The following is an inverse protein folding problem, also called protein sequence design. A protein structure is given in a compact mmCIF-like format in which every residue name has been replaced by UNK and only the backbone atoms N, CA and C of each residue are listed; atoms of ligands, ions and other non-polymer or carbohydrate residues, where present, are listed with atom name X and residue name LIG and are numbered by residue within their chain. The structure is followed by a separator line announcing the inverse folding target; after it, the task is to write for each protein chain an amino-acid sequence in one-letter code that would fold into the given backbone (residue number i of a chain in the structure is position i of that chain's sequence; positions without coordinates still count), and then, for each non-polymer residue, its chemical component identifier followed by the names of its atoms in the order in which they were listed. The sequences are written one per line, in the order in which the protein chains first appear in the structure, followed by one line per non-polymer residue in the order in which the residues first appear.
data_IF_893656862346
#
_entry.id   IF_893656862346
#
_cell.length_a   1.000
_cell.length_b   1.000
_cell.length_c   1.000
_cell.angle_alpha   90.00
_cell.angle_beta   90.00
_cell.angle_gamma   90.00
#
_symmetry.space_group_name_H-M   'P 1'
#
loop_
_entity.id
_entity.type
_entity.pdbx_description
1 polymer ?
#
# COMPACT_ATOMS: atom_id res chain seq x y z
N UNK A 1 26.86 14.45 9.88
CA UNK A 1 26.62 14.18 11.39
C UNK A 1 27.26 12.30 11.96
N UNK A 2 28.20 12.39 12.49
CA UNK A 2 28.37 10.33 12.11
C UNK A 2 28.25 9.68 13.45
N UNK A 3 26.86 8.58 12.93
CA UNK A 3 26.52 8.29 13.79
C UNK A 3 27.27 7.33 14.71
N UNK A 4 27.55 7.91 16.27
CA UNK A 4 28.30 7.22 16.91
C UNK A 4 27.47 5.40 17.66
N UNK A 5 27.74 4.80 16.88
CA UNK A 5 27.13 3.44 17.48
C UNK A 5 27.73 2.68 19.10
N UNK A 6 26.95 3.09 20.14
CA UNK A 6 27.54 3.28 21.05
C UNK A 6 27.21 1.20 21.50
N UNK A 7 28.91 0.98 22.00
CA UNK A 7 28.84 -0.42 21.94
C UNK A 7 28.44 -0.77 23.64
N UNK A 8 28.27 -1.43 23.81
CA UNK A 8 27.66 -1.61 25.50
C UNK A 8 28.99 -3.32 26.07
N UNK A 9 29.12 -2.78 27.38
CA UNK A 9 30.28 -3.70 28.06
C UNK A 9 29.07 -4.63 29.18
N UNK A 10 29.13 -5.78 28.95
CA UNK A 10 28.57 -6.73 30.47
C UNK A 10 29.26 -6.15 32.01
N UNK A 11 27.76 -5.96 32.28
CA UNK A 11 28.52 -5.52 33.76
C UNK A 11 28.81 -6.90 34.40
N UNK A 12 28.61 -8.11 34.51
CA UNK A 12 29.01 -9.86 34.74
C UNK A 12 28.35 -10.70 33.89
N UNK A 13 28.66 -11.87 34.12
CA UNK A 13 28.50 -12.54 33.50
C UNK A 13 26.63 -13.05 33.38
N UNK A 14 25.98 -13.52 32.45
CA UNK A 14 24.64 -12.77 32.50
C UNK A 14 23.57 -13.85 32.05
N UNK A 15 22.30 -14.30 31.63
CA UNK A 15 22.07 -14.96 30.95
C UNK A 15 21.95 -15.05 29.67
N UNK A 16 22.07 -14.14 28.82
CA UNK A 16 22.34 -14.28 27.49
C UNK A 16 23.72 -14.85 27.21
N UNK A 17 24.73 -15.27 27.98
CA UNK A 17 25.81 -15.67 27.75
C UNK A 17 26.89 -14.76 27.54
N UNK A 18 26.97 -13.81 28.03
CA UNK A 18 27.84 -13.27 28.01
C UNK A 18 28.15 -13.08 28.97
N UNK A 19 30.10 -12.48 29.10
CA UNK A 19 31.17 -12.45 29.96
C UNK A 19 31.23 -11.25 30.92
N UNK A 20 31.74 -11.19 31.73
CA UNK A 20 32.18 -9.78 32.36
C UNK A 20 33.06 -9.07 31.35
N UNK A 21 32.82 -7.96 30.95
CA UNK A 21 33.36 -6.87 30.22
C UNK A 21 33.22 -6.92 28.96
N UNK A 22 32.32 -8.20 28.22
CA UNK A 22 32.57 -8.64 26.92
C UNK A 22 31.81 -7.51 26.33
N UNK A 23 31.96 -6.71 25.42
CA UNK A 23 31.41 -6.25 24.20
C UNK A 23 30.01 -6.59 23.61
N UNK A 24 29.07 -5.94 23.49
CA UNK A 24 27.72 -6.25 22.91
C UNK A 24 27.12 -4.86 22.41
N UNK A 25 26.46 -5.22 21.28
CA UNK A 25 25.03 -4.58 20.83
C UNK A 25 23.74 -5.14 21.09
N UNK A 26 23.35 -3.95 21.95
CA UNK A 26 21.69 -4.15 22.43
C UNK A 26 20.94 -4.48 21.11
N UNK A 27 20.30 -5.99 20.77
CA UNK A 27 19.06 -5.62 20.28
C UNK A 27 17.82 -5.74 21.36
N UNK A 28 16.93 -4.32 20.57
CA UNK A 28 15.97 -3.99 21.16
C UNK A 28 14.86 -4.39 20.13
N UNK A 29 13.55 -4.47 20.46
CA UNK A 29 12.44 -4.26 19.59
C UNK A 29 12.15 -3.07 19.85
N UNK A 30 11.17 -2.72 18.24
CA UNK A 30 10.68 -1.04 18.20
C UNK A 30 9.60 -0.64 19.48
N UNK A 31 9.68 -1.86 20.51
CA UNK A 31 8.29 -1.70 21.37
C UNK A 31 9.38 -1.61 22.97
N UNK A 32 10.35 -1.91 22.60
CA UNK A 32 11.21 -1.48 23.53
C UNK A 32 12.27 -0.23 23.57
N UNK A 33 12.08 0.72 22.97
CA UNK A 33 12.38 2.14 22.78
C UNK A 33 11.60 3.10 23.38
N UNK A 34 11.31 3.30 24.65
CA UNK A 34 10.53 4.53 24.89
C UNK A 34 11.22 5.95 23.93
N UNK A 35 9.43 6.48 23.67
CA UNK A 35 10.08 7.37 22.66
C UNK A 35 10.15 7.37 20.92
N UNK A 36 10.53 5.95 20.40
CA UNK A 36 10.93 5.73 19.08
C UNK A 36 9.71 6.44 18.14
N UNK A 37 8.22 5.83 18.45
CA UNK A 37 7.20 6.33 17.69
C UNK A 37 7.60 7.97 17.17
N UNK A 38 7.50 8.65 18.47
CA UNK A 38 7.89 10.05 18.47
C UNK A 38 8.96 10.95 17.32
N UNK A 39 10.20 10.29 17.35
CA UNK A 39 11.13 10.40 16.42
C UNK A 39 11.31 9.67 14.94
N UNK A 40 10.43 8.18 14.98
CA UNK A 40 9.64 8.05 13.77
C UNK A 40 9.12 8.87 12.94
N UNK A 41 8.10 9.75 13.88
CA UNK A 41 6.90 10.44 13.20
C UNK A 41 7.34 12.06 12.87
N UNK A 42 8.20 12.50 13.70
CA UNK A 42 9.08 13.84 12.76
C UNK A 42 9.75 13.54 11.67
N UNK A 43 10.13 12.29 11.32
CA UNK A 43 10.77 12.20 10.35
C UNK A 43 10.33 11.09 9.06
N UNK A 44 8.97 10.21 8.96
CA UNK A 44 8.19 10.16 8.38
C UNK A 44 7.61 10.86 7.75
N UNK A 45 7.26 11.47 6.41
CA UNK A 45 6.27 12.19 5.79
C UNK A 45 5.16 10.85 6.01
N UNK A 46 4.62 12.36 6.99
CA UNK A 46 2.47 11.34 7.02
C UNK A 46 1.90 11.82 5.88
N UNK A 47 1.49 10.79 4.66
CA UNK A 47 0.45 11.41 4.14
C UNK A 47 -1.22 10.96 4.45
N UNK A 48 -1.99 12.41 4.42
CA UNK A 48 -3.43 11.98 4.37
C UNK A 48 -4.24 11.76 3.08
N UNK A 49 -5.35 11.09 3.27
CA UNK A 49 -6.15 11.03 2.03
C UNK A 49 -6.20 12.48 0.78
N UNK A 50 -6.30 12.09 -0.06
CA UNK A 50 -6.33 13.35 -0.98
C UNK A 50 -8.41 13.57 -0.97
N UNK A 51 -7.97 14.95 -0.73
CA UNK A 51 -9.69 16.13 -0.78
C UNK A 51 -9.86 16.94 -1.83
N UNK A 52 -10.86 17.25 -1.98
CA UNK A 52 -11.19 18.26 -3.13
C UNK A 52 -10.43 19.78 -3.37
N UNK A 53 -9.69 19.44 -2.34
CA UNK A 53 -9.10 21.28 -2.55
C UNK A 53 -7.36 20.76 -1.78
N UNK A 54 -6.73 19.56 -1.74
CA UNK A 54 -5.69 19.21 -0.94
C UNK A 54 -5.05 17.85 -1.49
N UNK A 55 -3.68 17.52 -2.03
CA UNK A 55 -3.48 16.61 -2.33
C UNK A 55 -2.91 15.52 -0.93
N UNK A 56 -2.86 14.11 -1.89
CA UNK A 56 -3.17 13.22 -1.09
C UNK A 56 -3.02 11.74 -1.57
N UNK A 57 -2.58 10.72 -0.63
CA UNK A 57 -3.33 9.19 -0.95
C UNK A 57 -4.69 9.61 -1.58
N UNK A 58 -4.57 8.62 -2.93
CA UNK A 58 -5.67 7.84 -2.78
C UNK A 58 -6.37 6.61 -2.39
N UNK A 59 -7.59 6.52 -1.71
CA UNK A 59 -8.36 5.27 -0.86
C UNK A 59 -8.09 4.17 -1.97
N UNK A 60 -8.41 3.20 -0.91
CA UNK A 60 -8.49 1.43 -1.66
C UNK A 60 -9.78 1.57 -2.22
N UNK A 61 -10.51 1.83 -1.77
CA UNK A 61 -11.66 2.31 -2.82
C UNK A 61 -11.41 2.80 -3.85
N UNK A 62 -10.78 4.11 -4.01
CA UNK A 62 -11.21 5.32 -4.66
C UNK A 62 -10.07 4.28 -5.99
N UNK A 63 -8.72 3.55 -5.99
CA UNK A 63 -7.74 2.92 -6.34
C UNK A 63 -8.41 1.62 -7.27
N UNK A 64 -9.39 1.00 -6.42
CA UNK A 64 -10.39 -0.24 -6.75
C UNK A 64 -11.28 0.07 -8.08
N UNK A 65 -11.74 1.19 -7.85
CA UNK A 65 -12.77 2.24 -8.81
C UNK A 65 -11.75 2.20 -10.40
N UNK A 66 -10.55 2.93 -10.08
CA UNK A 66 -9.65 3.46 -11.18
C UNK A 66 -9.28 2.18 -11.84
N UNK A 67 -8.74 0.93 -11.35
CA UNK A 67 -8.80 -0.13 -11.18
C UNK A 67 -9.72 -0.96 -12.17
N UNK A 68 -11.03 -1.03 -12.04
CA UNK A 68 -12.02 -0.76 -13.33
C UNK A 68 -12.39 -0.23 -14.77
N UNK A 69 -11.57 0.92 -14.81
CA UNK A 69 -11.48 1.63 -15.84
C UNK A 69 -10.78 1.11 -16.76
N UNK A 70 -11.52 0.40 -18.01
CA UNK A 70 -10.82 0.07 -18.78
C UNK A 70 -9.83 0.95 -19.65
N UNK A 71 -8.76 0.66 -19.89
CA UNK A 71 -7.89 2.14 -20.47
C UNK A 71 -8.50 1.82 -22.45
N UNK A 72 -8.31 2.59 -23.33
CA UNK A 72 -8.88 2.36 -24.21
C UNK A 72 -7.64 1.70 -25.15
N UNK A 73 -7.76 0.61 -25.99
CA UNK A 73 -9.55 0.65 -26.80
C UNK A 73 -10.38 -0.34 -25.81
N UNK A 74 -11.71 0.22 -25.81
CA UNK A 74 -12.74 -1.01 -25.59
C UNK A 74 -13.03 -2.22 -26.62
N UNK A 75 -12.93 -3.16 -25.63
CA UNK A 75 -13.63 -4.27 -26.69
C UNK A 75 -15.39 -4.50 -26.95
N UNK A 76 -15.66 -3.50 -26.00
CA UNK A 76 -17.22 -3.41 -25.96
C UNK A 76 -17.51 -2.76 -24.84
N UNK A 77 -18.60 -1.83 -24.69
CA UNK A 77 -19.45 -1.61 -23.62
C UNK A 77 -20.56 -2.44 -23.06
N UNK A 78 -20.61 -2.11 -21.72
CA UNK A 78 -21.81 -2.82 -20.72
C UNK A 78 -22.80 -2.01 -20.74
N UNK A 79 -24.30 -2.64 -21.13
CA UNK A 79 -25.82 -1.86 -20.73
C UNK A 79 -26.24 -2.42 -19.91
N UNK A 80 -26.76 -2.51 -18.74
CA UNK A 80 -27.85 -3.25 -17.77
C UNK A 80 -29.17 -2.82 -18.46
N UNK A 81 -30.15 -3.62 -18.72
CA UNK A 81 -31.41 -3.06 -19.12
C UNK A 81 -32.46 -3.14 -17.94
N UNK A 82 -33.65 -2.73 -17.84
CA UNK A 82 -34.33 -2.54 -16.95
C UNK A 82 -34.94 -4.29 -15.99
N UNK A 83 -35.03 -5.17 -16.93
CA UNK A 83 -35.22 -6.31 -16.44
C UNK A 83 -33.87 -7.22 -16.15
N UNK A 84 -32.70 -6.40 -15.93
CA UNK A 84 -31.61 -6.94 -15.47
C UNK A 84 -30.44 -7.64 -16.25
N UNK A 85 -31.04 -8.09 -17.59
CA UNK A 85 -30.25 -8.51 -18.60
C UNK A 85 -28.92 -6.98 -19.14
N UNK A 86 -27.97 -7.90 -19.44
CA UNK A 86 -26.61 -7.17 -19.80
C UNK A 86 -26.66 -7.86 -21.22
N UNK A 87 -26.11 -6.78 -21.79
CA UNK A 87 -25.93 -6.26 -23.35
C UNK A 87 -24.59 -5.62 -23.74
N UNK A 88 -23.93 -6.25 -24.46
CA UNK A 88 -22.55 -6.05 -24.77
C UNK A 88 -22.65 -5.48 -26.12
N UNK A 89 -22.08 -3.92 -26.17
CA UNK A 89 -22.03 -3.41 -27.67
C UNK A 89 -20.41 -3.22 -28.05
N UNK A 90 -20.22 -3.97 -29.00
CA UNK A 90 -18.55 -4.26 -29.68
C UNK A 90 -18.77 -3.74 -31.19
N UNK A 91 -17.34 -3.51 -31.68
CA UNK A 91 -17.14 -3.19 -33.23
C UNK A 91 -16.57 -4.64 -33.93
N UNK A 92 -17.22 -5.34 -35.02
CA UNK A 92 -16.66 -6.22 -35.76
C UNK A 92 -16.03 -5.93 -36.49
N UNK A 93 -14.65 -7.08 -36.35
CA UNK A 93 -14.24 -6.79 -37.97
C UNK A 93 -13.99 -5.97 -39.29
N UNK A 94 -15.35 -5.97 -39.58
CA UNK A 94 -16.03 -5.27 -40.85
C UNK A 94 -16.36 -3.64 -40.28
N UNK A 95 -16.07 -2.82 -39.07
CA UNK A 95 -16.73 -2.11 -38.73
C UNK A 95 -17.69 -1.81 -38.09
N UNK A 96 -19.09 -3.18 -38.06
CA UNK A 96 -20.20 -2.65 -37.52
C UNK A 96 -20.47 -2.92 -35.93
N UNK A 97 -22.09 -2.15 -36.04
CA UNK A 97 -21.83 -2.53 -34.53
C UNK A 97 -22.34 -3.67 -34.02
N UNK A 98 -21.91 -4.81 -33.22
CA UNK A 98 -22.24 -5.81 -32.90
C UNK A 98 -23.25 -5.48 -31.07
N UNK A 99 -24.45 -5.93 -30.75
CA UNK A 99 -25.00 -6.08 -29.82
C UNK A 99 -25.59 -7.80 -29.50
N UNK A 100 -24.91 -7.53 -28.05
CA UNK A 100 -24.53 -9.05 -28.01
C UNK A 100 -25.51 -9.05 -26.09
N UNK A 101 -26.09 -10.24 -25.83
CA UNK A 101 -26.90 -10.32 -24.69
C UNK A 101 -25.62 -11.47 -24.02
N UNK A 102 -25.28 -10.98 -22.74
CA UNK A 102 -24.16 -11.69 -21.89
C UNK A 102 -24.74 -12.99 -21.50
N UNK A 103 -24.14 -14.08 -21.55
CA UNK A 103 -24.23 -15.49 -21.47
C UNK A 103 -25.48 -15.88 -22.65
N UNK A 104 -25.96 -15.58 -23.79
CA UNK A 104 -26.22 -16.52 -25.01
C UNK A 104 -24.93 -16.69 -25.85
#
# INVERSE_FOLDING_TARGET
MSTKIIQLRARGDNDFGLTEGEPYYPKVGADSVAGLESEIDKRVPKYDLATPIADGLISKEDKAKLDKLQVEPFEGLKFKSPDGSIFVLSVSDQGETVFTKEGE
#
